data_IF_672946715757
#
_entry.id   IF_672946715757
#
_cell.length_a   1.000
_cell.length_b   1.000
_cell.length_c   1.000
_cell.angle_alpha   90.00
_cell.angle_beta   90.00
_cell.angle_gamma   90.00
#
_symmetry.space_group_name_H-M   'P 1'
#
loop_
_entity.id
_entity.type
_entity.pdbx_description
1 polymer ?
#
# COMPACT_ATOMS: atom_id res chain seq x y z
N UNK A 1 -0.69 -17.28 23.59
CA UNK A 1 0.33 -17.59 22.55
C UNK A 1 0.46 -16.25 21.58
N UNK A 2 1.52 -15.39 21.97
CA UNK A 2 1.91 -14.22 21.10
C UNK A 2 2.64 -14.21 20.30
N UNK A 3 1.63 -14.50 19.07
CA UNK A 3 2.15 -14.76 17.68
C UNK A 3 3.96 -14.15 17.43
N UNK A 4 4.72 -14.89 17.29
CA UNK A 4 5.78 -13.93 16.82
C UNK A 4 5.33 -13.40 15.35
N UNK A 5 5.96 -11.70 15.33
CA UNK A 5 5.98 -10.59 14.64
C UNK A 5 6.98 -10.81 13.34
N UNK A 6 6.93 -11.21 12.51
CA UNK A 6 8.25 -11.55 11.65
C UNK A 6 9.30 -10.32 11.77
N UNK A 7 9.33 -8.74 11.81
CA UNK A 7 9.61 -7.76 12.61
C UNK A 7 8.65 -6.61 13.05
N UNK A 8 9.33 -5.87 13.86
CA UNK A 8 8.58 -4.76 13.60
C UNK A 8 7.91 -3.53 12.96
N UNK A 9 8.55 -3.75 11.65
CA UNK A 9 8.25 -2.94 10.83
C UNK A 9 7.44 -3.74 9.71
N UNK A 10 7.13 -4.77 10.21
CA UNK A 10 6.35 -5.80 8.91
C UNK A 10 4.83 -5.32 8.48
N UNK A 11 4.80 -5.32 7.13
CA UNK A 11 3.39 -5.49 6.79
C UNK A 11 3.18 -6.70 5.32
N UNK A 12 1.49 -7.11 5.93
CA UNK A 12 1.63 -7.58 4.23
C UNK A 12 1.79 -7.80 3.27
N UNK A 13 0.65 -6.08 3.20
CA UNK A 13 0.77 -5.53 1.90
C UNK A 13 1.85 -5.79 0.77
N UNK A 14 3.07 -5.86 1.44
CA UNK A 14 3.77 -5.22 0.03
C UNK A 14 4.31 -6.89 -0.66
N UNK A 15 3.78 -7.83 -0.06
CA UNK A 15 4.31 -9.40 -0.65
C UNK A 15 2.89 -9.77 -1.14
N UNK A 16 1.93 -9.10 -1.12
CA UNK A 16 0.72 -10.00 -1.70
C UNK A 16 -0.41 -8.84 -2.52
N UNK A 17 0.06 -7.75 -2.29
CA UNK A 17 -1.17 -6.65 -2.85
C UNK A 17 -0.46 -5.82 -4.09
N UNK A 18 -1.31 -5.14 -4.73
CA UNK A 18 -0.92 -4.41 -5.75
C UNK A 18 -2.23 -3.05 -5.44
N UNK A 19 -1.51 -2.01 -5.13
CA UNK A 19 -2.42 -0.55 -5.52
C UNK A 19 -2.22 0.28 -6.33
N UNK A 20 -3.24 0.49 -7.92
CA UNK A 20 -3.16 1.03 -8.71
C UNK A 20 -3.68 2.23 -8.61
N UNK A 21 -3.13 3.50 -8.91
CA UNK A 21 -3.74 5.01 -8.70
C UNK A 21 -4.16 5.40 -9.84
N UNK A 22 -5.06 6.41 -10.33
CA UNK A 22 -5.58 6.76 -11.80
C UNK A 22 -4.78 7.37 -12.46
N UNK A 23 -3.16 7.45 -11.96
CA UNK A 23 -2.35 8.12 -13.27
C UNK A 23 -1.62 6.71 -13.41
N UNK A 24 -2.13 5.61 -13.17
CA UNK A 24 -1.48 4.51 -13.68
C UNK A 24 0.07 4.09 -13.19
N UNK A 25 0.32 4.82 -11.64
CA UNK A 25 0.99 4.55 -10.60
C UNK A 25 1.02 3.49 -9.85
N UNK A 26 1.67 2.33 -9.75
CA UNK A 26 1.43 1.70 -8.67
C UNK A 26 2.51 1.36 -7.18
N UNK A 27 1.82 0.77 -6.47
CA UNK A 27 2.62 0.75 -4.57
C UNK A 27 1.64 -0.03 -4.02
N UNK A 28 2.39 -0.50 -2.87
CA UNK A 28 2.43 -1.31 -1.84
C UNK A 28 0.61 -1.48 -1.08
N UNK A 29 0.31 -0.50 -1.16
CA UNK A 29 -0.78 0.54 -0.58
C UNK A 29 -1.72 1.61 -0.88
N UNK A 30 -2.62 1.85 -0.50
CA UNK A 30 -3.27 3.26 -1.07
C UNK A 30 -2.77 4.60 0.25
N UNK A 31 -2.51 3.94 1.59
CA UNK A 31 -1.83 5.05 2.35
C UNK A 31 -0.14 5.12 1.87
N UNK A 32 0.31 4.29 1.30
CA UNK A 32 1.97 4.47 0.97
C UNK A 32 1.57 5.99 0.30
N UNK A 33 3.07 6.73 0.85
CA UNK A 33 3.02 8.04 0.74
C UNK A 33 4.35 8.15 -0.02
N UNK A 34 3.63 9.17 -1.31
CA UNK A 34 5.02 9.30 -2.33
C UNK A 34 5.42 10.49 -1.36
N UNK A 35 6.50 10.75 -1.35
CA UNK A 35 7.69 11.80 -0.56
C UNK A 35 7.99 12.19 -2.10
N UNK A 36 8.43 13.61 -1.94
CA UNK A 36 8.59 14.56 -3.38
C UNK A 36 9.61 13.78 -3.91
N UNK A 37 10.82 13.56 -3.08
CA UNK A 37 11.63 12.41 -4.13
C UNK A 37 11.67 11.15 -4.39
N UNK A 38 10.02 10.96 -4.22
CA UNK A 38 9.92 9.14 -4.65
C UNK A 38 8.37 8.86 -5.53
N UNK A 39 7.97 9.74 -5.81
CA UNK A 39 6.96 9.95 -6.62
C UNK A 39 7.06 9.26 -8.15
N UNK A 40 8.77 9.68 -8.21
CA UNK A 40 9.60 9.26 -9.30
C UNK A 40 10.00 7.72 -9.78
N UNK A 41 9.68 7.34 -8.69
CA UNK A 41 10.56 5.81 -8.07
C UNK A 41 9.40 4.64 -8.11
N UNK A 42 8.29 5.30 -8.22
CA UNK A 42 6.78 4.62 -8.27
C UNK A 42 7.05 3.35 -9.55
N UNK A 43 6.99 2.15 -9.78
CA UNK A 43 6.58 1.79 -10.93
C UNK A 43 5.27 2.49 -11.74
N UNK A 44 5.16 2.11 -13.08
CA UNK A 44 4.04 2.40 -13.57
C UNK A 44 3.48 1.28 -14.51
N UNK A 45 1.81 0.32 -14.06
CA UNK A 45 1.41 -0.90 -14.31
C UNK A 45 1.61 -1.01 -15.99
N UNK A 46 2.00 0.07 -16.77
CA UNK A 46 2.34 0.05 -18.24
C UNK A 46 3.46 -0.33 -18.57
N UNK A 47 4.48 -0.57 -17.08
CA UNK A 47 5.38 -1.32 -17.92
C UNK A 47 5.50 -3.44 -17.15
N UNK A 48 4.47 -3.32 -17.06
CA UNK A 48 4.18 -4.85 -16.70
C UNK A 48 3.98 -5.57 -17.54
N UNK A 49 4.45 -6.69 -17.76
CA UNK A 49 3.49 -7.89 -18.79
C UNK A 49 2.27 -8.46 -17.85
N UNK A 50 2.12 -8.69 -16.82
CA UNK A 50 1.07 -8.85 -16.17
C UNK A 50 1.14 -8.89 -14.45
N UNK A 51 0.28 -8.42 -13.70
CA UNK A 51 0.19 -7.61 -13.00
C UNK A 51 0.54 -8.08 -11.71
N UNK A 52 1.34 -10.02 -11.41
CA UNK A 52 2.10 -10.47 -10.69
C UNK A 52 3.37 -9.64 -10.82
N UNK A 53 3.90 -9.26 -11.86
CA UNK A 53 4.94 -8.56 -11.94
C UNK A 53 5.59 -6.99 -11.04
N UNK A 54 4.42 -6.81 -10.18
CA UNK A 54 4.77 -5.74 -9.63
C UNK A 54 5.36 -6.45 -8.14
N UNK A 55 5.13 -7.49 -7.39
CA UNK A 55 6.00 -7.84 -6.41
C UNK A 55 7.45 -7.82 -6.88
N UNK A 56 8.05 -8.44 -8.09
CA UNK A 56 8.86 -8.51 -8.46
C UNK A 56 9.77 -7.05 -8.90
N UNK A 57 9.15 -6.01 -8.73
CA UNK A 57 9.89 -5.00 -9.18
C UNK A 57 10.64 -4.62 -8.47
N UNK A 58 12.03 -4.21 -8.56
CA UNK A 58 13.10 -3.80 -7.67
C UNK A 58 12.78 -2.73 -6.47
N UNK A 59 12.13 -1.74 -7.02
CA UNK A 59 11.34 -0.94 -6.11
C UNK A 59 10.37 -1.29 -4.84
N UNK A 60 9.97 -2.71 -4.91
CA UNK A 60 8.85 -3.09 -4.64
C UNK A 60 9.62 -4.61 -3.37
N UNK A 61 10.81 -5.13 -4.18
CA UNK A 61 11.81 -6.27 -3.38
C UNK A 61 12.50 -5.03 -2.12
N UNK A 62 12.94 -3.64 -3.02
CA UNK A 62 13.62 -2.90 -1.60
C UNK A 62 12.37 -2.67 -0.31
N UNK A 63 11.46 -2.62 -0.59
CA UNK A 63 10.96 -2.48 0.63
C UNK A 63 10.49 -3.85 1.19
N UNK A 64 10.01 -4.63 0.54
CA UNK A 64 9.48 -6.35 1.40
C UNK A 64 10.94 -6.12 2.14
N UNK A 65 12.32 -6.18 1.46
CA UNK A 65 14.02 -6.98 2.01
C UNK A 65 14.01 -5.84 3.42
N UNK A 66 13.95 -4.39 3.60
CA UNK A 66 13.43 -3.43 4.10
C UNK A 66 12.88 -3.92 5.57
N UNK A 67 11.56 -4.38 5.29
CA UNK A 67 10.18 -4.96 5.96
C UNK A 67 10.61 -5.85 6.76
N UNK A 68 11.53 -6.96 6.22
CA UNK A 68 11.54 -8.28 6.45
C UNK A 68 12.96 -7.82 7.75
N UNK A 69 13.74 -6.98 7.45
CA UNK A 69 15.20 -6.60 8.28
C UNK A 69 14.34 -5.65 9.54
N UNK A 70 13.42 -5.32 9.80
CA UNK A 70 12.84 -4.36 10.48
C UNK A 70 13.32 -2.88 10.18
N UNK A 71 13.89 -2.37 9.04
CA UNK A 71 13.87 -1.28 8.85
C UNK A 71 12.69 -0.67 8.56
N UNK A 72 12.65 0.62 8.97
CA UNK A 72 11.41 1.40 8.84
C UNK A 72 11.76 2.38 6.96
N UNK A 73 10.68 1.90 6.13
CA UNK A 73 10.00 2.26 5.34
C UNK A 73 9.42 3.58 4.59
N UNK A 74 10.44 4.86 4.81
CA UNK A 74 9.70 6.00 4.78
C UNK A 74 8.59 6.44 4.03
N UNK A 75 8.15 5.16 2.95
CA UNK A 75 6.74 5.87 2.51
C UNK A 75 5.45 4.97 3.18
N UNK A 76 5.66 4.68 4.39
CA UNK A 76 5.11 3.73 5.45
C UNK A 76 4.96 4.97 6.34
N UNK A 77 5.47 5.95 6.55
CA UNK A 77 5.53 6.99 7.28
C UNK A 77 4.05 7.20 8.60
N UNK A 78 3.01 7.07 7.48
CA UNK A 78 1.70 7.38 7.96
C UNK A 78 1.29 6.30 9.04
N UNK A 79 1.56 4.88 8.66
CA UNK A 79 1.48 3.96 9.80
C UNK A 79 2.30 4.07 10.96
N UNK A 80 3.80 4.25 11.06
CA UNK A 80 4.29 4.29 11.96
C UNK A 80 3.88 5.45 12.84
N UNK A 81 4.08 6.83 12.17
CA UNK A 81 2.97 8.33 13.55
C UNK A 81 2.12 7.36 13.89
N UNK A 82 0.94 6.90 13.33
CA UNK A 82 -0.29 6.51 13.93
C UNK A 82 0.20 5.61 15.14
N UNK A 83 0.74 4.30 15.22
CA UNK A 83 1.74 3.69 16.23
C UNK A 83 1.80 4.34 17.20
N UNK A 84 3.19 5.32 16.65
CA UNK A 84 3.95 6.19 17.89
C UNK A 84 3.46 7.01 18.33
N UNK A 85 2.08 7.42 18.31
CA UNK A 85 0.78 8.44 18.38
C UNK A 85 -0.14 7.16 19.64
N UNK A 86 -0.18 6.01 19.76
CA UNK A 86 -1.15 5.04 19.77
C UNK A 86 -2.60 4.56 19.40
N UNK A 87 -2.37 4.98 17.95
CA UNK A 87 -3.66 4.73 17.10
C UNK A 87 -2.91 3.99 16.40
N UNK A 88 -4.19 2.82 16.18
CA UNK A 88 -4.22 2.04 15.48
C UNK A 88 -4.07 2.14 14.20
N UNK A 89 -2.75 1.84 13.06
CA UNK A 89 -3.08 1.77 11.99
C UNK A 89 -3.07 0.96 10.43
N UNK A 90 -3.24 1.29 9.31
CA UNK A 90 -3.91 0.29 8.45
C UNK A 90 -2.96 -1.40 8.65
N UNK A 91 -1.35 -1.00 8.91
CA UNK A 91 -0.69 -1.89 8.62
C UNK A 91 -0.85 -2.84 10.06
N UNK A 92 -0.92 -2.52 11.10
CA UNK A 92 -1.64 -3.31 12.10
C UNK A 92 -2.76 -4.23 12.26
N UNK A 93 -4.08 -3.19 11.38
CA UNK A 93 -5.46 -4.12 10.86
C UNK A 93 -5.24 -4.99 10.01
N UNK A 94 -4.09 -4.80 8.75
CA UNK A 94 -3.89 -5.39 7.67
C UNK A 94 -3.05 -7.21 8.43
N UNK A 95 -2.22 -6.58 9.56
CA UNK A 95 -1.89 -7.99 9.83
C UNK A 95 -2.49 -8.81 11.21
N UNK A 96 -3.50 -8.31 11.19
CA UNK A 96 -4.51 -8.69 12.37
C UNK A 96 -6.01 -9.95 11.64
N UNK A 97 -5.89 -8.98 10.17
CA UNK A 97 -6.54 -9.68 9.33
C UNK A 97 -6.46 -10.83 8.56
N UNK A 98 -5.24 -10.89 8.16
CA UNK A 98 -4.10 -12.06 7.75
C UNK A 98 -4.05 -12.76 8.73
N UNK A 99 -3.84 -12.82 9.80
CA UNK A 99 -4.20 -13.95 11.01
C UNK A 99 -5.51 -14.42 11.15
N UNK A 100 -6.11 -13.50 10.75
CA UNK A 100 -7.64 -14.41 11.29
C UNK A 100 -8.23 -15.31 10.23
N UNK A 101 -8.02 -14.73 8.75
CA UNK A 101 -8.86 -15.26 7.51
C UNK A 101 -8.09 -16.40 7.40
N UNK A 102 -6.60 -16.31 7.41
CA UNK A 102 -5.89 -17.20 6.80
C UNK A 102 -5.45 -18.76 7.18
N UNK A 103 -5.78 -18.83 8.82
CA UNK A 103 -5.31 -19.34 9.85
C UNK A 103 -3.60 -20.15 9.51
N UNK A 104 -3.12 -19.33 8.79
CA UNK A 104 -1.59 -19.97 7.93
C UNK A 104 -0.67 -19.40 9.61
N UNK A 105 0.20 -20.70 9.91
CA UNK A 105 1.18 -20.50 10.45
C UNK A 105 2.08 -19.29 9.90
N UNK A 106 2.48 -18.68 10.35
CA UNK A 106 2.96 -17.72 9.94
C UNK A 106 4.29 -17.20 9.26
N UNK A 107 4.32 -18.13 8.54
CA UNK A 107 5.19 -18.07 7.09
C UNK A 107 5.93 -17.41 6.75
N UNK A 108 7.16 -16.85 6.38
CA UNK A 108 7.54 -15.45 5.93
C UNK A 108 7.71 -15.75 4.42
N UNK A 109 7.21 -14.69 3.44
CA UNK A 109 6.43 -15.32 2.64
C UNK A 109 8.03 -15.28 1.38
N UNK A 110 7.25 -15.98 0.62
CA UNK A 110 8.66 -16.36 -0.29
C UNK A 110 8.72 -15.25 -1.54
N UNK A 111 10.00 -15.05 -1.14
CA UNK A 111 10.55 -13.62 -2.28
C UNK A 111 10.50 -14.22 -3.94
N UNK A 112 10.92 -15.53 -3.90
CA UNK A 112 11.50 -16.00 -4.96
C UNK A 112 10.11 -16.62 -5.74
N UNK A 113 9.35 -17.09 -5.29
CA UNK A 113 7.95 -16.92 -6.08
C UNK A 113 6.49 -16.31 -5.41
N UNK A 114 6.61 -14.90 -5.26
CA UNK A 114 5.70 -14.00 -4.72
C UNK A 114 4.52 -14.25 -5.50
N UNK A 115 3.62 -14.54 -4.63
CA UNK A 115 1.95 -14.16 -5.11
C UNK A 115 1.35 -13.19 -5.04
N UNK A 116 0.70 -12.76 -6.32
CA UNK A 116 -0.60 -11.18 -5.79
C UNK A 116 -1.59 -12.18 -5.54
N UNK A 117 -2.05 -11.28 -4.25
CA UNK A 117 -3.37 -11.97 -3.99
C UNK A 117 -4.64 -10.96 -3.80
N UNK A 118 -4.48 -9.66 -3.94
CA UNK A 118 -5.14 -8.34 -3.81
C UNK A 118 -4.50 -7.41 -4.52
N UNK A 119 -6.33 -7.13 -5.52
CA UNK A 119 -5.67 -5.83 -6.29
C UNK A 119 -6.80 -4.92 -5.90
N UNK A 120 -6.35 -3.60 -5.46
CA UNK A 120 -6.41 -2.48 -5.48
C UNK A 120 -6.83 -1.40 -6.81
N UNK A 121 -7.82 -0.79 -7.10
CA UNK A 121 -7.52 -0.02 -8.40
C UNK A 121 -8.67 1.31 -7.83
N UNK A 122 -8.02 2.31 -8.43
CA UNK A 122 -8.97 3.36 -8.19
C UNK A 122 -8.52 3.68 -10.03
N UNK A 123 -9.82 3.97 -10.24
CA UNK A 123 -9.85 4.18 -12.38
C UNK A 123 -10.11 5.81 -12.67
N UNK A 124 -9.82 6.43 -11.29
CA UNK A 124 -10.17 8.09 -11.82
C UNK A 124 -10.75 8.46 -10.76
N UNK A 125 -10.88 9.98 -11.02
CA UNK A 125 -12.24 10.87 -10.49
C UNK A 125 -13.35 11.24 -11.17
N UNK A 126 -13.83 10.19 -11.86
CA UNK A 126 -14.83 10.35 -12.83
C UNK A 126 -15.84 10.08 -12.17
N UNK A 127 -16.72 10.85 -11.00
CA UNK A 127 -18.03 10.17 -10.50
C UNK A 127 -19.19 11.21 -10.56
N UNK A 128 -20.51 10.35 -10.04
CA UNK A 128 -21.20 11.22 -10.34
C UNK A 128 -22.42 11.80 -9.16
N UNK A 129 -21.71 11.75 -8.35
CA UNK A 129 -21.77 12.06 -7.25
C UNK A 129 -20.66 13.08 -6.28
N UNK A 130 -21.18 14.46 -5.02
CA UNK A 130 -20.20 15.15 -4.89
C UNK A 130 -20.60 15.06 -3.22
N UNK A 131 -20.06 14.00 -2.70
CA UNK A 131 -20.39 13.53 -1.14
C UNK A 131 -19.31 14.63 -0.43
N UNK A 132 -20.39 15.03 0.77
CA UNK A 132 -19.67 15.99 1.56
C UNK A 132 -17.70 15.26 2.33
N UNK A 133 -17.70 14.43 2.19
CA UNK A 133 -16.34 13.28 2.74
C UNK A 133 -15.68 13.23 1.56
N UNK A 134 -15.98 13.74 -0.16
CA UNK A 134 -15.30 13.50 -1.07
C UNK A 134 -14.28 14.87 -1.49
N UNK A 135 -13.54 14.93 -2.58
CA UNK A 135 -12.46 15.65 -2.66
C UNK A 135 -12.27 14.94 -3.70
N UNK A 136 -11.52 16.18 -4.87
CA UNK A 136 -11.20 16.63 -6.31
C UNK A 136 -10.28 15.27 -6.93
N UNK A 137 -9.54 14.62 -6.22
CA UNK A 137 -8.70 13.35 -6.63
C UNK A 137 -9.61 12.46 -6.44
N UNK A 138 -11.08 12.36 -5.86
CA UNK A 138 -11.93 11.23 -5.95
C UNK A 138 -13.02 11.49 -6.81
N UNK A 139 -13.52 12.81 -7.05
CA UNK A 139 -14.64 13.23 -7.45
C UNK A 139 -14.45 14.64 -8.30
N UNK A 140 -14.50 14.67 -9.63
CA UNK A 140 -14.30 15.72 -10.33
C UNK A 140 -15.62 16.60 -10.40
N UNK A 141 -16.35 16.53 -9.74
CA UNK A 141 -17.39 17.40 -9.53
C UNK A 141 -16.84 18.66 -8.12
N UNK A 142 -15.76 18.34 -7.45
CA UNK A 142 -15.36 18.97 -6.17
C UNK A 142 -14.00 19.54 -6.66
N UNK A 143 -13.97 19.42 -8.48
CA UNK A 143 -12.22 20.47 -8.64
C UNK A 143 -12.45 22.07 -8.93
N UNK A 144 -13.93 22.39 -9.23
CA UNK A 144 -14.39 23.90 -9.34
C UNK A 144 -14.39 24.28 -7.86
N UNK A 145 -14.81 23.72 -6.69
CA UNK A 145 -15.10 23.92 -5.38
C UNK A 145 -13.60 24.28 -4.90
N UNK A 146 -12.70 23.52 -4.95
CA UNK A 146 -11.27 23.36 -4.01
C UNK A 146 -10.25 24.54 -4.80
N UNK A 147 -10.64 24.81 -5.93
CA UNK A 147 -10.23 25.94 -6.44
C UNK A 147 -10.16 27.47 -6.43
N UNK A 148 -11.46 27.38 -5.36
CA UNK A 148 -12.05 28.70 -4.85
C UNK A 148 -11.49 28.72 -3.12
N UNK A 149 -11.04 27.94 -2.65
CA UNK A 149 -10.13 27.95 -1.69
C UNK A 149 -8.68 28.21 -1.27
#
# INVERSE_FOLDING_TARGET
>A
MKKEIISKTYCPLPFNHLYVHPTNMASVCCAFRKGEERAGNLPNIKDYENLGDHLNHPFIKDIQQKMLKGEKVPGCATCYYAEEHGYESMREKEIATWHIETFRDFTPPDLDNPKLDFLEMTFGNYCNLACRTCHSDLSHNWIDDEKEL
#
